data_IF_189640551193
#
_entry.id   IF_189640551193
#
_cell.length_a   1.000
_cell.length_b   1.000
_cell.length_c   1.000
_cell.angle_alpha   90.00
_cell.angle_beta   90.00
_cell.angle_gamma   90.00
#
_symmetry.space_group_name_H-M   'P 1'
#
loop_
_entity.id
_entity.type
_entity.pdbx_description
1 polymer ?
#
# COMPACT_ATOMS: atom_id res chain seq x y z
N UNK A 1 10.15 30.20 16.55
CA UNK A 1 10.70 30.65 17.90
C UNK A 1 12.55 30.79 17.63
N UNK A 2 12.71 29.26 17.56
CA UNK A 2 13.99 29.52 17.09
C UNK A 2 15.52 30.81 16.58
N UNK A 3 14.86 31.08 16.01
CA UNK A 3 15.44 32.18 15.69
C UNK A 3 16.03 33.79 16.65
N UNK A 4 14.63 33.67 17.72
CA UNK A 4 15.15 33.89 18.60
C UNK A 4 16.33 34.03 19.91
N UNK A 5 16.53 32.91 20.28
CA UNK A 5 17.56 32.18 20.90
C UNK A 5 19.15 32.35 20.49
N UNK A 6 19.00 31.94 18.62
CA UNK A 6 19.88 32.09 18.03
C UNK A 6 20.72 33.66 18.16
N UNK A 7 19.70 34.11 17.60
CA UNK A 7 19.66 35.89 17.73
C UNK A 7 20.14 35.97 19.11
N UNK A 8 20.04 35.93 20.54
CA UNK A 8 20.30 36.30 21.93
C UNK A 8 21.63 35.86 22.17
N UNK A 9 22.15 34.52 21.36
CA UNK A 9 23.60 33.88 21.75
C UNK A 9 24.56 35.03 20.72
N UNK A 10 24.26 35.28 19.20
CA UNK A 10 24.61 36.27 18.58
C UNK A 10 24.57 37.38 18.91
N UNK A 11 24.32 38.26 19.92
CA UNK A 11 24.15 39.58 20.45
C UNK A 11 24.84 38.82 21.78
N UNK A 12 24.88 38.40 22.56
CA UNK A 12 26.31 38.02 23.64
C UNK A 12 27.26 37.72 23.20
N UNK A 13 27.40 37.23 22.06
CA UNK A 13 28.85 36.89 21.31
C UNK A 13 29.64 37.97 20.85
N UNK A 14 28.42 38.55 20.25
CA UNK A 14 28.88 40.02 19.87
C UNK A 14 29.27 40.80 20.77
N UNK A 15 28.73 40.99 22.02
CA UNK A 15 29.09 41.81 23.03
C UNK A 15 30.39 41.22 23.75
N UNK A 16 30.56 40.15 24.13
CA UNK A 16 31.82 39.26 24.18
C UNK A 16 32.85 39.54 23.49
N UNK A 17 32.50 39.78 21.82
CA UNK A 17 33.64 40.28 20.95
C UNK A 17 34.04 41.88 21.67
N UNK A 18 32.90 42.24 21.56
CA UNK A 18 33.36 43.92 21.67
C UNK A 18 34.10 44.95 22.79
N UNK A 19 33.98 43.28 23.77
CA UNK A 19 34.41 43.72 25.61
C UNK A 19 35.78 44.31 25.55
N UNK A 20 36.08 44.93 26.21
CA UNK A 20 37.94 45.38 26.69
C UNK A 20 38.31 43.96 27.29
N UNK A 21 39.16 43.54 26.64
CA UNK A 21 39.94 43.03 27.30
C UNK A 21 41.19 43.40 28.08
N UNK A 22 41.72 42.78 28.54
CA UNK A 22 42.51 43.26 29.71
C UNK A 22 43.55 42.27 29.64
N UNK A 23 44.88 42.58 28.90
CA UNK A 23 45.88 42.02 28.69
C UNK A 23 46.78 41.10 29.95
N UNK A 24 46.73 41.71 30.66
CA UNK A 24 47.96 41.63 31.82
C UNK A 24 46.76 40.41 32.81
N UNK A 25 45.83 40.50 32.50
CA UNK A 25 45.13 39.50 33.62
C UNK A 25 43.64 38.85 32.94
N UNK A 26 44.17 38.56 31.99
CA UNK A 26 43.15 37.38 31.08
C UNK A 26 41.37 37.72 31.62
N UNK A 27 41.50 39.00 31.76
CA UNK A 27 39.87 39.41 32.20
C UNK A 27 39.19 40.23 31.25
N UNK A 28 38.09 40.12 31.32
CA UNK A 28 37.30 40.93 30.21
C UNK A 28 35.97 42.19 30.61
N UNK A 29 35.96 43.04 30.56
CA UNK A 29 35.25 44.42 31.02
C UNK A 29 34.19 44.43 29.99
N UNK A 30 33.11 43.80 31.03
CA UNK A 30 31.71 43.96 30.31
C UNK A 30 30.56 44.56 30.64
N UNK A 31 29.40 44.56 30.38
CA UNK A 31 28.43 45.85 30.77
C UNK A 31 27.67 45.35 31.83
N UNK A 32 27.65 44.86 32.84
CA UNK A 32 26.99 43.83 33.51
C UNK A 32 24.96 43.64 33.69
N UNK A 33 24.51 44.92 33.21
CA UNK A 33 23.07 44.90 33.04
C UNK A 33 22.55 44.42 31.55
N UNK A 34 23.57 44.71 30.56
CA UNK A 34 23.19 44.37 29.70
C UNK A 34 23.70 42.78 29.15
N UNK A 35 24.60 42.23 30.34
CA UNK A 35 25.09 40.70 29.97
C UNK A 35 23.74 40.19 30.45
N UNK A 36 23.36 40.65 31.76
CA UNK A 36 22.44 40.07 32.77
C UNK A 36 21.23 39.81 31.62
N UNK A 37 20.36 41.08 31.04
CA UNK A 37 19.41 40.91 30.49
C UNK A 37 19.55 39.96 28.98
N UNK A 38 20.75 39.87 28.63
CA UNK A 38 21.04 38.61 27.50
C UNK A 38 20.52 37.48 28.09
N UNK A 39 21.13 37.09 29.28
CA UNK A 39 21.05 35.75 30.09
C UNK A 39 19.83 35.43 30.53
N UNK A 40 19.38 36.18 31.38
CA UNK A 40 17.62 36.28 31.45
C UNK A 40 17.06 35.96 30.29
N UNK A 41 16.98 36.67 29.52
CA UNK A 41 15.96 36.30 28.20
C UNK A 41 16.63 35.06 27.62
N UNK A 42 17.53 34.37 27.78
CA UNK A 42 18.03 33.39 27.21
C UNK A 42 17.13 32.12 28.07
N UNK A 43 17.58 32.48 29.51
CA UNK A 43 16.89 31.83 30.68
C UNK A 43 15.36 30.75 30.42
N UNK A 44 14.34 32.53 29.77
CA UNK A 44 12.70 32.34 29.61
C UNK A 44 12.79 31.04 28.30
N UNK A 45 13.70 31.41 27.54
CA UNK A 45 12.86 30.78 26.24
C UNK A 45 13.57 29.48 25.88
N UNK A 46 14.78 29.53 26.29
CA UNK A 46 15.66 27.75 25.98
C UNK A 46 14.84 27.03 26.65
N UNK A 47 14.07 26.58 27.51
CA UNK A 47 13.43 25.50 28.21
C UNK A 47 12.03 25.02 27.34
N UNK A 48 11.37 26.54 26.84
CA UNK A 48 10.23 26.13 25.64
C UNK A 48 10.59 25.91 24.71
N UNK A 49 11.91 26.03 24.44
CA UNK A 49 12.33 25.71 22.69
C UNK A 49 12.60 24.21 22.72
N UNK A 50 13.38 23.80 23.95
CA UNK A 50 13.50 22.01 24.32
C UNK A 50 12.58 21.43 24.21
N UNK A 51 11.81 22.01 24.70
CA UNK A 51 10.14 21.13 25.24
C UNK A 51 9.49 20.83 23.66
N UNK A 52 9.20 22.30 22.72
CA UNK A 52 8.66 21.99 21.50
C UNK A 52 9.47 20.91 20.88
N UNK A 53 11.18 21.01 20.72
CA UNK A 53 11.67 20.56 19.57
C UNK A 53 11.34 18.87 20.07
N UNK A 54 11.42 18.28 21.37
CA UNK A 54 11.32 17.36 21.68
C UNK A 54 9.80 16.76 21.83
N UNK A 55 8.80 17.21 21.85
CA UNK A 55 7.45 17.00 20.90
C UNK A 55 7.80 16.37 19.62
N UNK A 56 8.16 17.62 18.99
CA UNK A 56 7.96 17.44 17.89
C UNK A 56 8.77 16.20 17.16
N UNK A 57 10.01 15.46 17.85
CA UNK A 57 10.60 14.38 17.56
C UNK A 57 9.83 13.44 18.48
N UNK A 58 9.26 13.34 19.37
CA UNK A 58 7.80 12.68 19.81
C UNK A 58 7.15 12.11 18.64
N UNK A 59 6.35 13.16 18.16
CA UNK A 59 5.05 13.53 17.35
C UNK A 59 5.63 12.47 15.91
N UNK A 60 6.86 12.76 15.50
CA UNK A 60 7.61 12.13 14.39
C UNK A 60 7.67 10.62 14.42
N UNK A 61 7.86 10.00 15.11
CA UNK A 61 8.12 8.73 16.12
C UNK A 61 6.64 8.26 15.41
N UNK A 62 5.74 8.40 16.40
CA UNK A 62 4.33 8.50 16.36
C UNK A 62 3.73 8.34 14.94
N UNK A 63 4.25 9.29 13.60
CA UNK A 63 3.50 9.31 12.73
C UNK A 63 4.51 8.24 11.90
N UNK A 64 5.37 7.80 11.95
CA UNK A 64 6.55 6.65 11.21
C UNK A 64 5.36 5.20 11.54
N UNK A 65 5.27 5.25 12.67
CA UNK A 65 4.96 3.82 13.18
C UNK A 65 3.16 4.26 12.48
N UNK A 66 2.74 4.91 12.49
CA UNK A 66 0.98 4.98 11.90
C UNK A 66 1.35 4.67 10.35
N UNK A 67 2.42 5.54 10.02
CA UNK A 67 2.47 4.67 8.17
C UNK A 67 3.15 3.92 8.01
N UNK A 68 3.97 3.37 9.04
CA UNK A 68 3.88 1.70 8.56
C UNK A 68 2.91 0.91 9.01
N UNK A 69 2.11 1.42 10.01
CA UNK A 69 0.93 -0.07 10.09
C UNK A 69 0.08 0.01 8.97
N UNK A 70 -0.29 1.36 8.12
CA UNK A 70 -1.04 1.80 7.52
C UNK A 70 -0.21 1.02 6.07
N UNK A 71 0.32 1.38 5.44
CA UNK A 71 1.39 0.18 4.51
C UNK A 71 1.46 -1.17 4.80
N UNK A 72 1.48 -1.81 6.13
CA UNK A 72 1.40 -3.05 6.05
C UNK A 72 -0.14 -3.48 5.96
N UNK A 73 -1.06 -2.78 6.78
CA UNK A 73 -2.80 -3.06 5.79
C UNK A 73 -2.91 -2.95 4.52
N UNK A 74 -2.51 -2.09 3.79
CA UNK A 74 -2.47 -1.66 2.67
C UNK A 74 -2.81 -3.19 1.61
N UNK A 75 -0.92 -3.65 2.03
CA UNK A 75 -0.16 -4.55 1.40
C UNK A 75 -1.26 -6.16 1.62
N UNK A 76 -1.51 -6.10 2.73
CA UNK A 76 -2.43 -7.28 3.14
C UNK A 76 -3.83 -7.39 2.32
N UNK A 77 -4.33 -5.87 2.27
CA UNK A 77 -5.73 -6.33 1.67
C UNK A 77 -5.85 -5.78 0.34
N UNK A 78 -4.70 -5.75 -0.07
CA UNK A 78 -4.37 -6.15 -1.52
C UNK A 78 -3.96 -7.41 -2.13
N UNK A 79 -3.19 -8.18 -1.38
CA UNK A 79 -2.70 -9.74 -0.44
C UNK A 79 -4.07 -10.63 -1.20
N UNK A 80 -4.94 -10.13 -0.45
CA UNK A 80 -5.92 -11.07 0.15
C UNK A 80 -6.83 -10.53 -1.31
N UNK A 81 -7.69 -8.85 -1.88
CA UNK A 81 -7.85 -9.49 -3.13
C UNK A 81 -7.09 -9.96 -4.13
N UNK A 82 -6.02 -9.72 -4.49
CA UNK A 82 -5.30 -11.15 -5.53
C UNK A 82 -5.48 -12.26 -5.33
N UNK A 83 -5.28 -12.42 -4.38
CA UNK A 83 -6.11 -14.18 -3.96
C UNK A 83 -7.56 -14.31 -3.85
N UNK A 84 -8.15 -13.05 -4.11
CA UNK A 84 -9.88 -13.59 -4.32
C UNK A 84 -9.84 -13.70 -5.75
N UNK A 85 -9.37 -12.72 -6.06
CA UNK A 85 -9.60 -12.57 -7.84
C UNK A 85 -8.93 -13.56 -8.56
N UNK A 86 -7.42 -14.40 -8.16
CA UNK A 86 -7.18 -15.95 -8.88
C UNK A 86 -8.20 -17.00 -8.31
N UNK A 87 -8.40 -16.86 -7.56
CA UNK A 87 -9.23 -18.20 -7.17
C UNK A 87 -11.02 -17.71 -7.99
N UNK A 88 -11.08 -16.93 -8.07
CA UNK A 88 -12.66 -16.45 -8.75
C UNK A 88 -12.35 -16.34 -10.34
N UNK A 89 -10.77 -16.53 -11.16
CA UNK A 89 -10.62 -16.47 -12.29
C UNK A 89 -10.58 -18.39 -12.43
N UNK A 90 -9.62 -18.83 -11.79
CA UNK A 90 -9.37 -19.88 -12.03
C UNK A 90 -11.09 -21.06 -11.71
N UNK A 91 -11.77 -20.58 -10.89
CA UNK A 91 -13.33 -21.21 -10.57
C UNK A 91 -14.02 -21.04 -12.09
N UNK A 92 -13.62 -19.18 -12.46
CA UNK A 92 -14.31 -19.11 -14.06
C UNK A 92 -14.17 -20.02 -15.21
N UNK A 93 -12.59 -20.37 -15.03
CA UNK A 93 -11.49 -20.92 -16.01
C UNK A 93 -12.28 -22.73 -16.13
N UNK A 94 -12.13 -22.82 -14.99
CA UNK A 94 -12.70 -24.48 -15.02
C UNK A 94 -13.70 -24.92 -15.52
N UNK A 95 -15.01 -23.88 -14.95
CA UNK A 95 -16.43 -24.06 -15.37
C UNK A 95 -16.72 -23.76 -16.89
N UNK A 96 -16.23 -22.69 -17.47
CA UNK A 96 -15.76 -22.68 -18.52
C UNK A 96 -15.53 -24.33 -19.71
N UNK A 97 -14.17 -24.69 -19.07
CA UNK A 97 -13.44 -25.69 -19.76
C UNK A 97 -14.48 -27.04 -19.47
N UNK A 98 -15.23 -26.89 -18.50
CA UNK A 98 -16.61 -28.40 -18.18
C UNK A 98 -17.41 -27.77 -18.99
N UNK A 99 -18.20 -26.76 -19.02
CA UNK A 99 -19.23 -26.78 -19.98
C UNK A 99 -18.94 -27.20 -21.63
N UNK A 100 -17.34 -26.35 -21.81
CA UNK A 100 -17.48 -27.00 -23.12
C UNK A 100 -17.07 -28.59 -23.50
N UNK A 101 -16.59 -29.29 -22.03
CA UNK A 101 -16.51 -30.77 -22.19
C UNK A 101 -18.27 -31.29 -22.55
N UNK A 102 -19.11 -30.55 -21.78
CA UNK A 102 -20.43 -31.40 -21.52
C UNK A 102 -21.07 -30.89 -23.11
N UNK A 103 -20.52 -29.87 -23.54
CA UNK A 103 -21.24 -29.01 -24.88
C UNK A 103 -20.80 -30.37 -26.12
N UNK A 104 -19.59 -30.83 -25.82
CA UNK A 104 -18.96 -31.65 -26.81
C UNK A 104 -19.64 -33.19 -26.79
N UNK A 105 -19.89 -33.72 -25.24
CA UNK A 105 -20.14 -34.93 -25.00
C UNK A 105 -21.80 -34.99 -25.79
N UNK A 106 -22.46 -33.61 -25.60
CA UNK A 106 -23.86 -33.75 -25.93
C UNK A 106 -24.29 -33.73 -27.34
N UNK A 107 -22.92 -33.11 -27.78
CA UNK A 107 -22.61 -32.92 -29.52
C UNK A 107 -22.58 -34.36 -30.22
N UNK A 108 -21.42 -34.70 -29.31
CA UNK A 108 -21.54 -36.80 -29.98
C UNK A 108 -22.64 -37.46 -29.64
N UNK A 109 -22.43 -37.25 -28.45
CA UNK A 109 -24.52 -38.04 -28.00
C UNK A 109 -25.49 -38.03 -29.18
N UNK A 110 -25.61 -36.80 -29.18
CA UNK A 110 -26.85 -36.35 -30.22
C UNK A 110 -26.48 -37.08 -31.59
N UNK A 111 -25.47 -36.57 -32.69
CA UNK A 111 -24.65 -37.53 -33.47
C UNK A 111 -24.56 -39.07 -33.37
N UNK A 112 -24.29 -39.61 -32.25
CA UNK A 112 -24.25 -41.06 -32.34
C UNK A 112 -26.10 -41.53 -32.53
N UNK A 113 -27.28 -40.78 -31.94
CA UNK A 113 -28.33 -41.48 -31.79
C UNK A 113 -28.72 -41.14 -33.09
N UNK A 114 -28.62 -39.88 -33.71
CA UNK A 114 -29.06 -39.77 -35.47
C UNK A 114 -28.33 -41.37 -36.35
N UNK A 115 -27.11 -41.31 -35.88
CA UNK A 115 -26.71 -42.54 -36.50
C UNK A 115 -27.98 -43.90 -36.54
N UNK A 116 -27.66 -44.04 -34.85
CA UNK A 116 -28.69 -45.05 -34.75
C UNK A 116 -30.19 -45.19 -35.18
N UNK A 117 -30.98 -44.00 -35.57
CA UNK A 117 -32.03 -43.95 -35.68
C UNK A 117 -31.80 -43.68 -37.51
N UNK A 118 -30.89 -43.74 -38.27
CA UNK A 118 -30.39 -44.19 -39.64
C UNK A 118 -30.25 -45.30 -40.02
N UNK A 119 -29.52 -46.42 -38.98
CA UNK A 119 -29.60 -47.77 -38.74
C UNK A 119 -30.87 -48.33 -38.80
N UNK A 120 -31.95 -47.94 -38.00
CA UNK A 120 -33.26 -48.56 -37.63
C UNK A 120 -34.12 -48.53 -38.98
N UNK A 121 -33.83 -47.24 -39.64
CA UNK A 121 -34.31 -46.68 -40.42
C UNK A 121 -34.54 -47.53 -42.24
N UNK A 122 -33.19 -47.92 -41.97
CA UNK A 122 -32.40 -48.32 -42.89
C UNK A 122 -33.22 -50.14 -42.99
N UNK A 123 -32.92 -50.74 -42.10
CA UNK A 123 -33.12 -52.06 -41.83
C UNK A 123 -34.51 -52.15 -42.12
N UNK A 124 -35.92 -51.01 -41.43
CA UNK A 124 -37.01 -51.19 -41.35
C UNK A 124 -37.79 -51.14 -43.04
N UNK A 125 -36.20 -50.19 -44.32
CA UNK A 125 -36.90 -49.97 -45.35
C UNK A 125 -36.70 -51.34 -46.40
N UNK A 126 -35.51 -51.95 -45.73
CA UNK A 126 -35.16 -53.08 -46.53
C UNK A 126 -36.09 -54.33 -46.51
N UNK A 127 -36.94 -54.43 -45.32
CA UNK A 127 -37.80 -55.08 -44.95
C UNK A 127 -39.12 -55.10 -45.91
N UNK A 128 -39.27 -54.04 -45.94
CA UNK A 128 -40.54 -53.20 -46.69
C UNK A 128 -40.10 -53.53 -48.19
N UNK A 129 -39.09 -53.09 -48.80
CA UNK A 129 -38.47 -53.81 -49.86
C UNK A 129 -38.67 -55.18 -50.10
N UNK A 130 -38.41 -55.93 -49.44
CA UNK A 130 -38.28 -57.31 -49.91
C UNK A 130 -40.23 -57.97 -49.80
N UNK A 131 -40.94 -57.43 -48.86
CA UNK A 131 -42.12 -57.91 -48.74
C UNK A 131 -42.94 -57.71 -49.97
N UNK A 132 -42.27 -56.21 -50.78
CA UNK A 132 -42.81 -55.71 -51.53
C UNK A 132 -42.55 -56.58 -53.13
N UNK A 133 -41.14 -56.89 -53.41
CA UNK A 133 -40.86 -57.81 -53.77
C UNK A 133 -41.42 -59.28 -54.07
N UNK A 134 -41.93 -59.67 -53.20
CA UNK A 134 -42.48 -61.38 -53.16
C UNK A 134 -43.96 -60.77 -53.47
N UNK A 135 -45.09 -59.94 -52.99
CA UNK A 135 -46.15 -59.66 -53.84
C UNK A 135 -46.22 -59.59 -55.32
N UNK A 136 -44.88 -59.56 -56.08
CA UNK A 136 -45.17 -59.07 -57.17
C UNK A 136 -44.84 -60.91 -57.63
#
# INVERSE_FOLDING_TARGET
MLNRSIELISELKKLLEKSFVIPIIDRVIIDYDRLKSLINELDHILPNEIIEANEILKNKDEIIDEAKKEAEAIVKIAREKADYLLNENTITQRAEKEAEEIKREAEKYALSLLIKVEEILKKELAIIEEAKNQLK
#
